data_IF_310455712042
#
_entry.id   IF_310455712042
#
_cell.length_a   1.000
_cell.length_b   1.000
_cell.length_c   1.000
_cell.angle_alpha   90.00
_cell.angle_beta   90.00
_cell.angle_gamma   90.00
#
_symmetry.space_group_name_H-M   'P 1'
#
loop_
_entity.id
_entity.type
_entity.pdbx_description
1 polymer ?
#
# COMPACT_ATOMS: atom_id res chain seq x y z
N UNK A 1 -5.12 -8.04 -1.64
CA UNK A 1 -4.11 -7.32 -1.05
C UNK A 1 -2.53 -7.13 -1.15
N UNK A 2 -1.89 -8.04 -0.45
CA UNK A 2 -0.46 -7.44 -0.58
C UNK A 2 0.20 -8.03 -2.24
N UNK A 3 -0.44 -9.03 -2.90
CA UNK A 3 -0.21 -9.20 -4.42
C UNK A 3 0.06 -8.00 -5.29
N UNK A 4 -0.98 -7.82 -4.81
CA UNK A 4 -1.68 -6.47 -5.91
C UNK A 4 -0.97 -4.92 -5.35
N UNK A 5 -1.06 -4.67 -4.35
CA UNK A 5 0.35 -3.53 -3.68
C UNK A 5 1.34 -3.94 -4.06
N UNK A 6 2.44 -5.10 -3.99
CA UNK A 6 3.55 -5.36 -4.84
C UNK A 6 4.25 -5.09 -6.06
N UNK A 7 3.08 -5.57 -6.80
CA UNK A 7 2.96 -4.67 -8.05
C UNK A 7 2.76 -3.53 -8.38
N UNK A 8 2.30 -3.04 -7.85
CA UNK A 8 1.92 -1.59 -7.94
C UNK A 8 3.19 -0.78 -6.76
N UNK A 9 3.81 -0.94 -6.32
CA UNK A 9 5.16 -0.44 -5.66
C UNK A 9 6.56 -1.24 -6.88
N UNK A 10 6.23 -2.09 -7.16
CA UNK A 10 7.04 -2.56 -8.43
C UNK A 10 8.37 -2.70 -7.81
N UNK A 11 8.81 -3.01 -6.26
CA UNK A 11 9.97 -3.89 -6.07
C UNK A 11 10.70 -4.86 -6.68
N UNK A 12 12.04 -4.94 -7.11
CA UNK A 12 12.58 -5.63 -7.78
C UNK A 12 12.88 -7.12 -7.55
N UNK A 13 13.01 -8.08 -8.22
CA UNK A 13 12.92 -9.43 -7.63
C UNK A 13 14.21 -10.01 -6.98
N UNK A 14 14.05 -10.33 -5.30
CA UNK A 14 14.94 -11.02 -4.67
C UNK A 14 14.81 -9.75 -3.37
N UNK A 15 13.89 -8.42 -3.84
CA UNK A 15 13.77 -7.86 -2.55
C UNK A 15 12.28 -8.45 -1.51
N UNK A 16 12.20 -8.24 -0.75
CA UNK A 16 11.51 -8.22 0.42
C UNK A 16 10.70 -7.44 0.56
N UNK A 17 8.78 -7.95 0.81
CA UNK A 17 7.90 -6.16 1.17
C UNK A 17 7.25 -6.89 2.50
N UNK A 18 7.51 -6.57 3.74
CA UNK A 18 7.09 -6.52 5.02
C UNK A 18 6.12 -5.79 5.49
N UNK A 19 4.84 -6.41 5.39
CA UNK A 19 3.90 -5.42 6.11
C UNK A 19 4.32 -4.81 7.16
N UNK A 20 4.00 -3.75 7.62
CA UNK A 20 4.19 -3.27 9.36
C UNK A 20 3.38 -2.73 9.80
N UNK A 21 2.26 -2.45 8.90
CA UNK A 21 0.84 -1.48 9.65
C UNK A 21 -0.13 -1.43 8.85
N UNK A 22 -1.23 -1.26 9.28
CA UNK A 22 -2.67 -0.86 8.73
C UNK A 22 -2.94 0.14 9.52
N UNK A 23 -4.12 1.05 8.89
CA UNK A 23 -4.86 1.90 9.25
C UNK A 23 -6.05 2.24 8.56
N UNK A 24 -7.39 2.62 9.08
CA UNK A 24 -8.74 2.95 8.11
C UNK A 24 -8.81 4.13 8.02
N UNK A 25 -9.29 5.36 7.09
CA UNK A 25 -9.73 6.75 7.32
C UNK A 25 -11.50 6.20 6.23
N UNK A 26 -11.84 6.95 6.95
CA UNK A 26 -13.07 7.45 6.33
C UNK A 26 -13.22 8.73 6.13
N UNK A 27 -13.18 9.39 4.98
CA UNK A 27 -13.22 11.04 4.64
C UNK A 27 -13.53 11.18 2.93
N UNK A 28 -14.59 12.26 3.36
CA UNK A 28 -15.26 13.05 2.13
C UNK A 28 -15.95 12.20 0.86
N UNK A 29 -16.62 10.96 1.71
CA UNK A 29 -17.62 10.36 0.77
C UNK A 29 -16.71 9.13 0.37
N UNK A 30 -15.49 8.81 1.21
CA UNK A 30 -14.25 7.30 0.52
C UNK A 30 -14.32 6.81 1.97
N UNK A 31 -13.91 5.59 1.65
CA UNK A 31 -13.28 4.83 2.80
C UNK A 31 -12.26 4.46 2.12
N UNK A 32 -10.92 4.48 2.77
CA UNK A 32 -9.89 4.26 2.52
C UNK A 32 -8.96 3.77 3.64
N UNK A 33 -8.50 2.09 3.05
CA UNK A 33 -7.30 1.50 3.29
C UNK A 33 -5.83 2.22 3.14
N UNK A 34 -5.46 2.19 4.18
CA UNK A 34 -4.05 2.48 4.13
C UNK A 34 -2.93 1.14 4.81
N UNK A 35 -2.09 0.55 4.15
CA UNK A 35 -0.77 -0.11 4.70
C UNK A 35 -0.39 0.30 4.38
N UNK A 36 0.66 -0.25 5.55
CA UNK A 36 2.56 0.37 5.23
C UNK A 36 3.37 -0.91 5.06
N UNK A 37 4.46 -0.77 4.42
CA UNK A 37 5.20 -2.17 3.92
C UNK A 37 6.77 -1.18 4.00
N UNK A 38 7.33 -1.89 4.32
CA UNK A 38 9.38 -1.87 4.04
C UNK A 38 9.80 -2.75 3.14
N UNK A 39 10.50 -2.18 2.29
CA UNK A 39 11.26 -3.07 1.77
C UNK A 39 12.44 -3.41 2.47
N UNK A 40 12.90 -4.91 2.36
CA UNK A 40 13.54 -5.30 2.36
C UNK A 40 14.85 -6.06 1.29
N UNK A 41 16.19 -5.05 1.15
CA UNK A 41 17.05 -5.94 0.16
C UNK A 41 17.16 -7.64 0.68
N UNK A 42 18.21 -8.48 0.37
CA UNK A 42 18.67 -9.65 -0.04
C UNK A 42 18.83 -10.03 1.42
N UNK A 43 19.91 -9.27 2.20
CA UNK A 43 20.35 -9.09 3.20
C UNK A 43 19.56 -8.99 5.09
N UNK A 44 17.97 -8.90 4.39
CA UNK A 44 16.88 -8.53 5.28
C UNK A 44 16.86 -7.19 5.50
N UNK A 45 18.05 -6.14 5.51
CA UNK A 45 17.78 -4.61 6.00
C UNK A 45 17.00 -3.81 5.16
N UNK A 46 16.05 -3.23 6.04
CA UNK A 46 15.22 -2.09 5.60
C UNK A 46 15.75 -0.86 4.64
N UNK A 47 15.35 -0.92 3.21
CA UNK A 47 15.92 -0.21 2.21
C UNK A 47 15.12 0.98 1.81
N UNK A 48 13.67 0.84 2.19
CA UNK A 48 12.39 1.70 1.69
C UNK A 48 11.57 1.69 2.51
N UNK A 49 10.38 2.58 3.13
CA UNK A 49 9.15 2.34 3.25
C UNK A 49 8.55 2.85 2.95
N UNK A 50 6.86 2.18 2.52
CA UNK A 50 6.17 2.41 1.68
C UNK A 50 4.70 2.62 2.46
N UNK A 51 3.76 3.52 1.83
CA UNK A 51 2.41 3.91 2.53
C UNK A 51 1.80 3.80 0.91
N UNK A 52 0.64 2.45 1.32
CA UNK A 52 -0.13 2.27 0.10
C UNK A 52 -1.63 2.68 0.28
N UNK A 53 -2.45 3.57 -0.57
CA UNK A 53 -3.91 3.63 -0.22
C UNK A 53 -4.76 2.90 -1.51
N UNK A 54 -5.37 2.22 -0.50
CA UNK A 54 -6.51 1.71 -1.08
C UNK A 54 -7.66 2.37 -0.51
N UNK A 55 -8.23 3.60 -1.71
CA UNK A 55 -9.45 4.22 -1.62
C UNK A 55 -10.97 3.69 -2.40
N UNK A 56 -12.17 3.30 -1.51
CA UNK A 56 -13.14 3.01 -2.69
C UNK A 56 -14.80 4.49 -2.18
N UNK A 57 -15.51 4.75 -3.44
CA UNK A 57 -16.61 5.65 -3.04
C UNK A 57 -17.90 4.64 -1.92
N UNK A 58 -17.76 5.33 -1.16
CA UNK A 58 -19.33 4.87 -0.22
C UNK A 58 -20.54 5.14 -0.91
N UNK A 59 -20.62 6.04 -2.18
CA UNK A 59 -21.50 6.50 -2.16
C UNK A 59 -21.56 5.97 -4.23
N UNK A 60 -22.96 5.64 -4.53
CA UNK A 60 -22.78 5.75 -6.20
C UNK A 60 -22.12 7.12 -6.58
N UNK A 61 -21.72 7.05 -8.26
CA UNK A 61 -21.44 5.94 -8.54
C UNK A 61 -19.93 5.22 -7.84
N UNK A 62 -19.94 3.19 -7.64
CA UNK A 62 -18.73 3.00 -6.99
C UNK A 62 -17.52 2.93 -7.72
N UNK A 63 -16.43 3.57 -6.95
CA UNK A 63 -15.46 3.61 -7.66
C UNK A 63 -14.08 3.58 -6.90
N UNK A 64 -12.56 2.41 -7.19
CA UNK A 64 -11.74 2.78 -6.42
C UNK A 64 -11.00 3.03 -6.43
N UNK A 65 -9.71 3.38 -6.61
CA UNK A 65 -8.51 4.28 -6.29
C UNK A 65 -7.29 3.42 -5.67
N UNK A 66 -6.82 2.71 -6.48
CA UNK A 66 -5.28 2.51 -6.01
C UNK A 66 -4.06 3.30 -5.77
N UNK A 67 -3.38 3.44 -4.71
CA UNK A 67 -2.17 4.56 -5.02
C UNK A 67 -1.17 4.22 -4.10
N UNK A 68 0.33 4.68 -4.42
CA UNK A 68 1.60 4.50 -2.98
C UNK A 68 1.89 5.74 -3.08
N UNK A 69 2.90 5.76 -2.07
CA UNK A 69 3.82 6.79 -1.89
C UNK A 69 5.09 6.11 -0.91
N UNK A 70 6.33 6.70 -1.50
CA UNK A 70 7.20 6.27 -0.50
C UNK A 70 7.50 7.08 -0.03
N UNK A 71 7.77 7.05 1.53
CA UNK A 71 8.09 7.70 2.91
C UNK A 71 9.73 8.15 2.56
#
# INVERSE_FOLDING_TARGET
MSAEHRKLIGIPDGHGLKHTGSKSEQRKGRDTDIDFYDETDAEGNVIAQYEVRDSMSIYPPQGTTLSFRKL
#
